data_IF_808584243006
#
_entry.id   IF_808584243006
#
_cell.length_a   1.000
_cell.length_b   1.000
_cell.length_c   1.000
_cell.angle_alpha   90.00
_cell.angle_beta   90.00
_cell.angle_gamma   90.00
#
_symmetry.space_group_name_H-M   'P 1'
#
loop_
_entity.id
_entity.type
_entity.pdbx_description
1 polymer ?
#
# COMPACT_ATOMS: atom_id res chain seq x y z
N UNK A 1 33.70 8.27 28.33
CA UNK A 1 32.75 7.77 27.12
C UNK A 1 32.23 8.83 26.36
N UNK A 2 32.64 9.03 24.83
CA UNK A 2 32.34 9.83 23.76
C UNK A 2 30.79 9.26 23.22
N UNK A 3 29.65 9.66 23.84
CA UNK A 3 27.93 9.66 23.71
C UNK A 3 28.00 9.75 22.19
N UNK A 4 28.30 8.82 21.82
CA UNK A 4 27.35 8.19 20.14
C UNK A 4 26.27 8.88 19.91
N UNK A 5 26.21 10.20 19.96
CA UNK A 5 25.01 11.40 19.59
C UNK A 5 24.79 11.10 18.06
N UNK A 6 24.47 10.90 18.00
CA UNK A 6 23.58 10.46 16.06
C UNK A 6 23.10 11.99 15.62
N UNK A 7 23.36 12.18 14.41
CA UNK A 7 22.83 13.53 13.47
C UNK A 7 21.67 14.09 14.10
N UNK A 8 20.34 13.45 14.79
CA UNK A 8 19.38 13.94 15.61
C UNK A 8 19.24 13.66 16.72
N UNK A 9 20.49 13.93 17.51
CA UNK A 9 20.48 15.02 18.52
C UNK A 9 20.02 13.56 19.74
N UNK A 10 19.84 12.42 20.01
CA UNK A 10 19.15 10.94 20.46
C UNK A 10 20.32 10.23 20.39
N UNK A 11 20.26 9.70 21.71
CA UNK A 11 21.19 8.06 22.02
C UNK A 11 20.25 7.36 21.06
N UNK A 12 21.04 6.05 20.84
CA UNK A 12 20.88 4.99 20.20
C UNK A 12 19.82 4.13 20.86
N UNK A 13 20.23 4.38 22.31
CA UNK A 13 19.00 3.67 23.25
C UNK A 13 17.38 4.28 23.37
N UNK A 14 17.01 5.84 23.25
CA UNK A 14 15.90 6.43 22.95
C UNK A 14 15.21 6.51 21.15
N UNK A 15 16.62 6.55 20.30
CA UNK A 15 15.99 6.03 18.85
C UNK A 15 15.11 4.84 18.95
N UNK A 16 15.64 3.59 19.45
CA UNK A 16 15.13 2.28 19.30
C UNK A 16 14.08 2.37 20.30
N UNK A 17 13.60 2.90 21.19
CA UNK A 17 12.29 3.17 22.22
C UNK A 17 11.23 3.55 21.34
N UNK A 18 11.76 4.78 20.45
CA UNK A 18 10.75 5.65 19.99
C UNK A 18 9.94 4.70 18.29
N UNK A 19 11.41 3.74 17.75
CA UNK A 19 11.26 2.99 16.54
C UNK A 19 10.24 2.01 17.00
N UNK A 20 10.24 1.38 18.37
CA UNK A 20 9.50 0.45 18.80
C UNK A 20 8.51 0.40 18.94
N UNK A 21 7.78 1.58 19.48
CA UNK A 21 6.53 2.20 19.49
C UNK A 21 5.71 2.41 18.38
N UNK A 22 6.27 2.84 17.22
CA UNK A 22 6.28 3.22 15.95
C UNK A 22 5.96 2.04 15.48
N UNK A 23 6.54 1.35 15.32
CA UNK A 23 7.15 0.23 14.71
C UNK A 23 5.19 -1.01 15.00
N UNK A 24 5.29 -0.55 16.21
CA UNK A 24 4.18 -1.52 16.97
C UNK A 24 3.00 -0.85 16.59
N UNK A 25 2.42 0.34 16.80
CA UNK A 25 1.95 1.28 16.33
C UNK A 25 1.30 1.34 14.48
N UNK A 26 2.45 0.90 13.96
CA UNK A 26 1.84 1.40 12.15
C UNK A 26 1.74 0.14 11.66
N UNK A 27 2.47 -1.09 12.20
CA UNK A 27 1.94 -2.46 11.99
C UNK A 27 -0.06 -2.87 12.24
N UNK A 28 0.15 -2.00 13.08
CA UNK A 28 -1.90 -2.25 13.47
C UNK A 28 -2.07 -1.87 12.63
N UNK A 29 -1.92 -0.58 12.45
CA UNK A 29 -2.58 0.39 11.47
C UNK A 29 -2.21 -0.43 10.04
N UNK A 30 -1.46 -0.53 9.23
CA UNK A 30 -1.61 -1.33 8.17
C UNK A 30 -1.80 -2.59 8.16
N UNK A 31 -2.06 -3.87 9.36
CA UNK A 31 -3.69 -4.56 9.53
C UNK A 31 -4.75 -4.07 9.11
N UNK A 32 -5.41 -3.08 9.44
CA UNK A 32 -6.58 -2.32 9.17
C UNK A 32 -6.71 -1.87 8.34
N UNK A 33 -5.68 -1.46 7.30
CA UNK A 33 -5.63 -0.65 6.16
C UNK A 33 -5.88 -2.13 5.05
N UNK A 34 -4.99 -3.36 5.26
CA UNK A 34 -5.44 -4.15 4.59
C UNK A 34 -6.54 -4.72 4.13
N UNK A 35 -7.17 -5.21 4.98
CA UNK A 35 -8.44 -5.58 5.10
C UNK A 35 -9.35 -4.54 4.60
N UNK A 36 -9.25 -2.88 5.03
CA UNK A 36 -10.51 -2.18 4.25
C UNK A 36 -10.37 -2.14 3.13
N UNK A 37 -9.05 -2.40 2.48
CA UNK A 37 -8.42 -2.17 0.80
C UNK A 37 -9.08 -3.64 0.57
N UNK A 38 -8.92 -4.64 0.88
CA UNK A 38 -9.36 -5.97 0.18
C UNK A 38 -11.30 -5.87 0.09
N UNK A 39 -11.82 -5.33 1.51
CA UNK A 39 -13.40 -5.21 1.29
C UNK A 39 -13.83 -3.71 0.40
N UNK A 40 -12.53 -2.92 0.04
CA UNK A 40 -12.95 -2.03 -1.37
C UNK A 40 -12.92 -3.00 -2.41
N UNK A 41 -11.71 -3.80 -2.49
CA UNK A 41 -11.42 -4.18 -3.43
C UNK A 41 -12.88 -4.86 -4.43
N UNK A 42 -13.52 -6.10 -2.98
CA UNK A 42 -14.52 -7.00 -3.20
C UNK A 42 -15.75 -5.98 -3.86
N UNK A 43 -15.96 -4.58 -3.17
CA UNK A 43 -16.95 -3.68 -3.79
C UNK A 43 -16.65 -3.01 -5.48
N UNK A 44 -15.52 -2.75 -5.86
CA UNK A 44 -15.27 -2.30 -6.73
C UNK A 44 -14.02 -2.43 -7.22
N UNK A 45 -13.24 -4.09 -8.03
CA UNK A 45 -12.18 -4.23 -8.40
C UNK A 45 -11.37 -2.99 -9.03
N UNK A 46 -10.58 -2.65 -8.75
CA UNK A 46 -9.15 -1.55 -9.78
C UNK A 46 -8.32 -2.26 -10.88
N UNK A 47 -8.05 -3.36 -10.39
CA UNK A 47 -7.43 -4.23 -11.45
C UNK A 47 -8.14 -5.10 -12.05
N UNK A 48 -8.80 -4.69 -13.34
CA UNK A 48 -9.06 -5.72 -14.21
C UNK A 48 -7.92 -6.92 -14.47
N UNK A 49 -8.66 -8.10 -14.60
CA UNK A 49 -7.74 -9.34 -14.59
C UNK A 49 -7.11 -9.52 -15.97
N UNK A 50 -6.25 -10.62 -15.98
CA UNK A 50 -5.26 -10.69 -17.11
C UNK A 50 -5.64 -10.07 -18.77
N UNK A 51 -6.85 -10.10 -18.64
CA UNK A 51 -7.29 -9.51 -20.11
C UNK A 51 -7.78 -7.85 -20.02
N UNK A 52 -7.43 -6.92 -18.87
CA UNK A 52 -7.73 -5.77 -18.60
C UNK A 52 -8.78 -4.86 -18.93
N UNK A 53 -7.98 -3.50 -19.54
CA UNK A 53 -9.28 -3.16 -20.43
C UNK A 53 -9.58 -3.54 -21.62
N UNK A 54 -9.17 -4.78 -21.74
CA UNK A 54 -8.80 -5.26 -23.39
C UNK A 54 -10.33 -5.71 -23.33
N UNK A 55 -11.25 -6.40 -22.68
CA UNK A 55 -12.60 -6.43 -22.81
C UNK A 55 -13.38 -5.24 -23.29
N UNK A 56 -12.85 -3.96 -23.14
CA UNK A 56 -13.09 -2.70 -23.77
C UNK A 56 -13.09 -2.79 -25.06
N UNK A 57 -11.62 -3.21 -25.45
CA UNK A 57 -11.22 -3.25 -27.28
C UNK A 57 -11.70 -3.92 -27.83
N UNK A 58 -12.07 -5.09 -27.12
CA UNK A 58 -12.60 -6.72 -27.94
C UNK A 58 -13.74 -5.97 -28.23
N UNK A 59 -14.86 -5.32 -27.65
CA UNK A 59 -16.12 -4.68 -27.65
C UNK A 59 -15.98 -3.90 -28.48
N UNK A 60 -15.15 -2.89 -28.74
CA UNK A 60 -15.40 -2.16 -29.85
C UNK A 60 -14.73 -2.49 -31.27
N UNK A 61 -13.89 -3.60 -31.07
CA UNK A 61 -13.48 -3.97 -32.56
C UNK A 61 -14.77 -5.11 -33.04
N UNK A 62 -15.41 -5.60 -32.30
CA UNK A 62 -16.44 -6.24 -32.63
C UNK A 62 -17.79 -5.57 -33.00
N UNK A 63 -17.91 -4.23 -33.18
CA UNK A 63 -19.03 -3.32 -33.62
C UNK A 63 -18.68 -3.11 -35.15
N UNK A 64 -19.77 -3.27 -35.76
CA UNK A 64 -20.00 -3.38 -37.31
C UNK A 64 -19.59 -2.08 -38.15
N UNK A 65 -19.54 -0.49 -37.20
CA UNK A 65 -19.36 0.63 -37.75
C UNK A 65 -18.21 1.39 -37.73
N UNK A 66 -17.06 0.30 -37.77
CA UNK A 66 -15.76 0.59 -37.43
C UNK A 66 -15.01 -0.04 -38.25
N UNK A 67 -15.95 -1.02 -39.11
CA UNK A 67 -15.41 -1.64 -40.00
C UNK A 67 -15.35 -1.49 -41.96
#
# INVERSE_FOLDING_TARGET
MADNTGLTGLSEDEAKEFHKIFVQSFIGFTVVAIIAHLLAWSWRPWIPGPEGYASVMDTLSSLPLLG
#
